data_IF_592780537549
#
_entry.id   IF_592780537549
#
_cell.length_a   1.000
_cell.length_b   1.000
_cell.length_c   1.000
_cell.angle_alpha   90.00
_cell.angle_beta   90.00
_cell.angle_gamma   90.00
#
_symmetry.space_group_name_H-M   'P 1'
#
loop_
_entity.id
_entity.type
_entity.pdbx_description
1 polymer ?
#
# COMPACT_ATOMS: atom_id res chain seq x y z
N UNK A 1 8.65 3.35 -15.06
CA UNK A 1 8.95 2.94 -12.90
C UNK A 1 9.89 3.47 -12.61
N UNK A 2 9.41 4.55 -11.97
CA UNK A 2 10.73 5.49 -10.96
C UNK A 2 11.52 4.47 -10.22
N UNK A 3 12.78 4.96 -10.08
CA UNK A 3 13.90 4.79 -9.29
C UNK A 3 13.65 5.54 -7.68
N UNK A 4 13.20 4.95 -6.88
CA UNK A 4 13.24 5.19 -5.50
C UNK A 4 14.82 5.27 -5.23
N UNK A 5 14.87 6.84 -4.45
CA UNK A 5 16.15 6.73 -3.87
C UNK A 5 16.07 7.00 -2.19
N UNK A 6 17.05 6.33 -1.83
CA UNK A 6 16.71 6.43 -0.05
C UNK A 6 15.87 7.28 0.64
N UNK A 7 15.99 8.77 0.13
CA UNK A 7 15.19 9.37 1.04
C UNK A 7 13.72 9.77 0.60
N UNK A 8 13.48 9.44 -0.76
CA UNK A 8 12.48 8.61 -1.07
C UNK A 8 11.45 7.55 -0.62
N UNK A 9 12.74 6.71 -0.54
CA UNK A 9 12.26 5.31 0.30
C UNK A 9 11.46 5.17 1.89
N UNK A 10 12.42 6.28 2.88
CA UNK A 10 11.84 6.97 3.72
C UNK A 10 10.83 7.68 3.77
N UNK A 11 10.19 8.45 2.85
CA UNK A 11 9.43 9.46 2.84
C UNK A 11 7.85 8.63 2.05
N UNK A 12 8.06 7.75 1.42
CA UNK A 12 7.01 6.71 1.56
C UNK A 12 6.88 5.88 2.44
N UNK A 13 7.60 5.49 3.38
CA UNK A 13 7.25 4.41 4.44
C UNK A 13 6.30 5.27 5.51
N UNK A 14 6.93 6.68 5.47
CA UNK A 14 6.15 7.64 6.31
C UNK A 14 5.37 8.15 6.20
N UNK A 15 4.49 8.11 4.44
CA UNK A 15 3.39 7.91 4.46
C UNK A 15 2.71 7.20 4.25
N UNK A 16 2.90 5.60 4.32
CA UNK A 16 2.16 4.44 4.70
C UNK A 16 1.86 4.39 6.00
N UNK A 17 2.55 4.90 7.29
CA UNK A 17 2.69 4.93 8.22
C UNK A 17 1.64 5.76 9.14
N UNK A 18 1.80 7.03 8.22
CA UNK A 18 0.82 7.84 8.61
C UNK A 18 -0.74 8.09 7.90
N UNK A 19 -0.89 6.94 7.20
CA UNK A 19 -2.23 6.63 7.08
C UNK A 19 -2.78 5.29 8.22
N UNK A 20 -3.94 5.43 8.70
CA UNK A 20 -4.20 4.08 10.16
C UNK A 20 -4.63 3.09 9.38
N UNK A 21 -4.27 1.94 8.77
CA UNK A 21 -4.83 1.11 8.23
C UNK A 21 -5.15 -0.63 9.65
N UNK A 22 -5.64 -0.18 10.54
CA UNK A 22 -6.20 -0.63 11.54
C UNK A 22 -6.97 -1.50 11.07
N UNK A 23 -7.23 -3.03 11.02
CA UNK A 23 -7.99 -3.97 10.65
C UNK A 23 -9.71 -3.77 10.77
N UNK A 24 -9.83 -3.72 9.46
CA UNK A 24 -11.37 -3.09 9.01
C UNK A 24 -11.29 -1.86 9.05
N UNK A 25 -10.43 -0.97 8.68
CA UNK A 25 -10.31 0.38 8.53
C UNK A 25 -9.02 0.42 7.46
N UNK A 26 -8.79 -0.71 6.68
CA UNK A 26 -7.95 -0.31 5.51
C UNK A 26 -8.25 0.28 3.94
N UNK A 27 -9.73 0.82 4.01
CA UNK A 27 -10.22 1.44 2.89
C UNK A 27 -8.89 2.96 2.12
N UNK A 28 -8.76 3.61 3.40
CA UNK A 28 -8.18 4.68 2.63
C UNK A 28 -6.42 4.30 2.30
N UNK A 29 -5.44 3.41 3.33
CA UNK A 29 -4.96 2.67 2.59
C UNK A 29 -4.79 1.82 0.93
N UNK A 30 -5.79 1.23 0.72
CA UNK A 30 -6.04 0.72 0.33
C UNK A 30 -6.54 1.48 -1.29
N UNK A 31 -7.10 2.86 -1.09
CA UNK A 31 -7.20 4.19 -2.23
C UNK A 31 -5.65 4.62 -2.24
N UNK A 32 -4.80 4.80 -1.26
CA UNK A 32 -3.34 5.31 -1.56
C UNK A 32 -2.80 4.40 -2.03
N UNK A 33 -1.95 3.14 -2.15
CA UNK A 33 -1.64 1.98 -2.77
C UNK A 33 -2.29 2.25 -3.71
N UNK A 34 -3.60 1.96 -4.16
CA UNK A 34 -4.15 1.80 -5.54
C UNK A 34 -3.49 2.77 -6.23
N UNK A 35 -3.59 3.79 -6.49
CA UNK A 35 -3.17 5.20 -7.23
C UNK A 35 -2.17 5.47 -7.25
N UNK A 36 -0.88 5.08 -6.29
CA UNK A 36 0.20 4.87 -6.44
C UNK A 36 0.73 3.90 -7.25
N UNK A 37 0.06 2.48 -7.34
CA UNK A 37 0.82 1.28 -8.03
C UNK A 37 0.49 1.92 -9.57
N UNK A 38 -1.01 2.28 -9.99
CA UNK A 38 -1.34 3.01 -11.16
C UNK A 38 -0.14 4.15 -12.00
N UNK A 39 0.01 4.90 -10.80
CA UNK A 39 1.01 5.66 -11.44
C UNK A 39 2.11 5.36 -12.15
N UNK A 40 2.66 3.98 -11.44
CA UNK A 40 3.98 3.13 -11.79
C UNK A 40 3.30 2.19 -13.23
N UNK A 41 2.33 2.34 -13.58
CA UNK A 41 1.79 1.62 -15.06
C UNK A 41 1.37 0.22 -14.00
N UNK A 42 0.85 0.17 -13.27
CA UNK A 42 0.72 -1.70 -13.05
C UNK A 42 -1.15 -2.06 -13.26
N UNK A 43 -1.82 -2.82 -13.81
CA UNK A 43 -2.48 -3.41 -13.86
C UNK A 43 -3.60 -3.20 -12.65
N UNK A 44 -4.14 -2.48 -11.57
CA UNK A 44 -4.74 -2.73 -10.63
C UNK A 44 -6.03 -3.17 -10.52
N UNK A 45 -6.33 -4.03 -9.89
CA UNK A 45 -7.70 -4.89 -9.20
C UNK A 45 -8.12 -4.76 -7.92
N UNK A 46 -9.19 -4.23 -7.65
CA UNK A 46 -10.04 -4.26 -6.06
C UNK A 46 -10.45 -5.81 -6.07
N UNK A 47 -9.92 -6.59 -4.62
CA UNK A 47 -10.75 -7.90 -4.64
C UNK A 47 -11.15 -7.60 -3.64
N UNK A 48 -12.38 -8.13 -3.25
CA UNK A 48 -13.74 -7.38 -2.22
C UNK A 48 -13.81 -8.79 -1.14
N UNK A 49 -13.47 -8.12 -0.12
CA UNK A 49 -13.18 -9.16 1.18
C UNK A 49 -14.35 -9.30 1.83
N UNK A 50 -14.85 -7.98 2.72
CA UNK A 50 -16.05 -8.03 3.11
C UNK A 50 -16.22 -5.97 3.26
N UNK A 51 -17.54 -6.38 4.23
CA UNK A 51 -17.95 -4.63 3.42
C UNK A 51 -16.98 -3.68 4.17
N UNK A 52 -16.22 -3.19 3.37
CA UNK A 52 -15.36 -1.88 3.18
C UNK A 52 -13.76 -2.20 3.76
N UNK A 53 -13.38 -3.53 2.88
CA UNK A 53 -12.12 -4.36 2.91
C UNK A 53 -12.04 -5.04 1.79
N UNK A 54 -10.92 -4.86 1.03
CA UNK A 54 -10.24 -5.21 0.11
C UNK A 54 -9.07 -5.56 -0.38
N UNK A 55 -8.43 -6.59 -0.72
CA UNK A 55 -7.39 -6.84 -1.09
C UNK A 55 -7.13 -5.86 -2.59
N UNK A 56 -5.50 -5.25 -2.66
CA UNK A 56 -5.25 -5.01 -4.02
C UNK A 56 -4.32 -6.26 -4.87
N UNK A 57 -4.55 -6.52 -5.78
CA UNK A 57 -3.62 -7.01 -7.17
C UNK A 57 -2.88 -6.12 -7.82
N UNK A 58 -2.16 -6.11 -7.67
CA UNK A 58 -0.98 -5.11 -8.86
C UNK A 58 -0.47 -6.02 -9.91
N UNK A 59 -0.48 -6.15 -11.19
CA UNK A 59 -0.14 -6.95 -12.37
C UNK A 59 1.18 -5.85 -13.01
N UNK A 60 2.06 -6.56 -13.36
CA UNK A 60 2.91 -5.42 -14.34
C UNK A 60 3.37 -6.52 -15.35
N UNK A 61 2.92 -6.15 -16.57
CA UNK A 61 2.69 -7.46 -17.59
C UNK A 61 1.99 -8.61 -18.07
N UNK A 62 2.16 -8.95 -19.42
CA UNK A 62 1.05 -9.60 -19.64
C UNK A 62 1.00 -11.42 -18.59
N UNK A 63 2.27 -11.62 -18.01
CA UNK A 63 2.88 -12.81 -18.23
C UNK A 63 3.66 -12.73 -16.40
N UNK A 64 3.01 -12.38 -15.60
CA UNK A 64 3.64 -12.27 -13.92
C UNK A 64 3.95 -13.91 -13.92
N UNK A 65 5.67 -13.94 -13.87
CA UNK A 65 6.12 -15.16 -13.12
C UNK A 65 6.42 -15.28 -11.29
N UNK A 66 6.51 -14.11 -11.02
CA UNK A 66 6.71 -13.66 -9.35
C UNK A 66 5.56 -12.61 -9.07
N UNK A 67 5.12 -13.47 -7.45
CA UNK A 67 3.88 -12.71 -6.67
C UNK A 67 4.91 -12.08 -5.43
N UNK A 68 4.46 -11.05 -5.47
CA UNK A 68 4.85 -10.51 -3.44
C UNK A 68 3.57 -10.37 -2.78
N UNK A 69 3.83 -11.03 -1.57
CA UNK A 69 2.34 -11.01 -0.52
C UNK A 69 2.53 -9.83 0.16
N UNK A 70 2.40 -9.19 0.93
CA UNK A 70 2.17 -9.06 1.80
C UNK A 70 0.84 -8.41 2.55
N UNK A 71 0.67 -8.10 3.45
CA UNK A 71 -0.73 -7.07 4.22
C UNK A 71 -0.86 -5.89 4.26
N UNK A 72 -1.57 -5.21 4.36
CA UNK A 72 -2.03 -3.49 4.54
C UNK A 72 -2.19 -3.11 6.00
N UNK A 73 -3.45 -4.45 6.52
CA UNK A 73 -3.95 -4.06 7.86
C UNK A 73 -2.84 -3.77 9.08
N UNK A 74 -2.96 -2.98 10.38
CA UNK A 74 -2.28 -3.22 11.46
C UNK A 74 -3.12 -3.30 12.37
N UNK A 75 -2.20 -4.04 13.58
CA UNK A 75 -3.05 -3.90 15.20
C UNK A 75 -3.72 -2.39 15.51
N UNK A 76 -4.50 -2.44 16.36
CA UNK A 76 -4.68 -1.09 17.34
C UNK A 76 -3.32 -0.33 17.88
N UNK A 77 -3.64 0.89 18.14
CA UNK A 77 -2.46 2.00 18.55
C UNK A 77 -2.10 2.37 17.39
N UNK A 78 -2.35 3.05 16.88
CA UNK A 78 -2.00 3.71 15.75
C UNK A 78 -0.74 5.28 16.06
N UNK A 79 -0.42 5.52 15.67
CA UNK A 79 0.69 6.89 15.85
C UNK A 79 1.53 6.90 14.29
N UNK A 80 1.31 8.64 14.39
CA UNK A 80 1.98 9.15 13.20
C UNK A 80 3.56 9.13 13.37
N UNK A 81 4.26 8.74 11.84
CA UNK A 81 5.23 8.46 11.63
C UNK A 81 5.93 9.47 11.95
N UNK A 82 7.50 8.74 12.95
CA UNK A 82 8.62 9.28 13.99
C UNK A 82 9.93 8.98 13.06
N UNK A 83 10.49 9.50 13.45
CA UNK A 83 11.91 9.21 13.53
C UNK A 83 12.45 10.22 14.89
N UNK A 84 13.31 9.02 15.81
CA UNK A 84 14.01 9.32 16.97
C UNK A 84 15.85 10.98 16.28
N UNK A 85 16.26 11.32 17.23
CA UNK A 85 16.85 12.15 16.68
C UNK A 85 18.36 11.61 17.19
#
# INVERSE_FOLDING_TARGET
>A
MKRINRAGLFGLAKSLVDIPSVTGNEAAMADFLSALLAEEQFDVRSQDVEAGRRNILAVLGDAPAVVLCTHMDTVPGWAAAGEDD
#
